data_IF_249810973228
#
_entry.id   IF_249810973228
#
_cell.length_a   1.000
_cell.length_b   1.000
_cell.length_c   1.000
_cell.angle_alpha   90.00
_cell.angle_beta   90.00
_cell.angle_gamma   90.00
#
_symmetry.space_group_name_H-M   'P 1'
#
loop_
_entity.id
_entity.type
_entity.pdbx_description
1 polymer ?
#
# COMPACT_ATOMS: atom_id res chain seq x y z
N UNK A 1 -45.09 -8.99 16.05
CA UNK A 1 -44.37 -9.32 14.40
C UNK A 1 -43.92 -8.24 14.26
N UNK A 2 -42.45 -7.96 14.45
CA UNK A 2 -41.58 -6.79 13.87
C UNK A 2 -40.29 -7.33 12.57
N UNK A 3 -41.31 -7.39 11.67
CA UNK A 3 -39.59 -8.01 10.36
C UNK A 3 -38.61 -6.63 10.70
N UNK A 4 -37.49 -7.42 10.78
CA UNK A 4 -36.03 -7.10 10.75
C UNK A 4 -35.77 -6.98 9.22
N UNK A 5 -35.95 -6.04 8.46
CA UNK A 5 -35.25 -6.14 7.26
C UNK A 5 -33.74 -5.99 7.66
N UNK A 6 -33.65 -6.98 7.48
CA UNK A 6 -31.99 -7.61 6.89
C UNK A 6 -31.87 -7.01 5.84
N UNK A 7 -31.51 -5.38 5.81
CA UNK A 7 -30.90 -4.78 4.28
C UNK A 7 -29.46 -5.08 4.08
N UNK A 8 -29.28 -6.41 3.29
CA UNK A 8 -27.94 -7.13 2.96
C UNK A 8 -27.30 -5.91 2.21
N UNK A 9 -27.00 -5.20 2.45
CA UNK A 9 -25.93 -3.98 1.95
C UNK A 9 -24.47 -4.65 0.95
N UNK A 10 -25.61 -5.37 -0.71
CA UNK A 10 -24.73 -5.22 -1.44
C UNK A 10 -24.17 -4.38 -1.28
N UNK A 11 -22.33 -5.10 -1.19
CA UNK A 11 -21.52 -4.18 -0.81
C UNK A 11 -20.70 -3.91 -2.64
N UNK A 12 -21.24 -2.90 -3.10
CA UNK A 12 -21.04 -2.88 -4.65
C UNK A 12 -19.34 -2.76 -4.65
N UNK A 13 -19.03 -3.88 -6.04
CA UNK A 13 -17.66 -4.03 -6.07
C UNK A 13 -17.18 -2.43 -6.92
N UNK A 14 -16.16 -2.38 -7.09
CA UNK A 14 -15.60 -1.20 -7.58
C UNK A 14 -15.62 -2.02 -9.27
N UNK A 15 -16.10 -0.41 -10.37
CA UNK A 15 -15.81 -0.82 -11.88
C UNK A 15 -14.52 -1.66 -12.38
N UNK A 16 -14.60 -2.40 -12.88
CA UNK A 16 -13.01 -3.18 -13.70
C UNK A 16 -12.29 -2.62 -14.12
N UNK A 17 -12.80 -1.57 -14.54
CA UNK A 17 -11.55 -0.63 -15.11
C UNK A 17 -11.47 0.51 -14.25
N UNK A 18 -11.36 0.45 -13.14
CA UNK A 18 -11.06 1.36 -12.04
C UNK A 18 -10.10 0.35 -11.15
N UNK A 19 -10.30 -0.53 -11.14
CA UNK A 19 -9.16 -1.95 -10.65
C UNK A 19 -8.22 -1.56 -11.65
N UNK A 20 -8.62 -1.82 -12.72
CA UNK A 20 -7.31 -2.00 -13.85
C UNK A 20 -6.28 -1.08 -14.04
N UNK A 21 -7.03 -0.03 -14.16
CA UNK A 21 -6.67 1.53 -13.88
C UNK A 21 -5.33 1.69 -12.53
N UNK A 22 -5.96 1.49 -11.20
CA UNK A 22 -5.47 1.36 -9.87
C UNK A 22 -4.53 0.59 -9.81
N UNK A 23 -4.53 -0.61 -10.37
CA UNK A 23 -3.44 -1.74 -10.40
C UNK A 23 -2.35 -1.36 -11.52
N UNK A 24 -2.43 -0.79 -12.04
CA UNK A 24 -1.74 -0.31 -13.43
C UNK A 24 -0.94 1.28 -12.91
N UNK A 25 -1.41 1.73 -11.95
CA UNK A 25 -0.50 2.08 -11.58
C UNK A 25 0.25 2.22 -10.18
N UNK A 26 -0.26 1.08 -9.58
CA UNK A 26 0.58 0.63 -8.45
C UNK A 26 1.96 -0.13 -9.39
N UNK A 27 1.49 -0.59 -10.61
CA UNK A 27 2.63 -1.51 -11.16
C UNK A 27 3.64 -0.48 -11.78
N UNK A 28 3.49 0.63 -12.37
CA UNK A 28 4.33 2.02 -12.37
C UNK A 28 5.35 1.80 -11.37
N UNK A 29 4.54 2.31 -10.23
CA UNK A 29 5.26 3.18 -9.09
C UNK A 29 6.03 1.67 -8.54
N UNK A 30 5.69 0.81 -8.83
CA UNK A 30 6.63 -0.83 -8.28
C UNK A 30 7.97 -0.46 -9.21
N UNK A 31 7.61 -0.56 -10.81
CA UNK A 31 8.98 -0.09 -11.79
C UNK A 31 9.58 1.04 -11.71
N UNK A 32 9.09 2.43 -11.45
CA UNK A 32 10.04 3.22 -10.98
C UNK A 32 10.73 2.85 -9.40
N UNK A 33 10.33 2.53 -8.22
CA UNK A 33 10.89 1.73 -7.16
C UNK A 33 12.17 1.07 -7.39
N UNK A 34 11.51 -0.40 -8.23
CA UNK A 34 13.23 -0.55 -8.92
C UNK A 34 14.30 -0.34 -9.61
N UNK A 35 13.34 0.49 -10.42
CA UNK A 35 14.82 1.53 -11.12
C UNK A 35 15.77 2.52 -10.28
N UNK A 36 14.71 2.92 -9.30
CA UNK A 36 15.11 3.96 -8.33
C UNK A 36 16.78 2.65 -7.37
N UNK A 37 15.76 1.64 -7.41
CA UNK A 37 17.02 0.36 -6.66
C UNK A 37 18.15 0.38 -7.11
N UNK A 38 17.93 -0.05 -8.45
CA UNK A 38 19.34 -0.21 -9.33
C UNK A 38 20.07 0.74 -9.18
N UNK A 39 19.63 2.26 -9.32
CA UNK A 39 20.29 2.93 -9.19
C UNK A 39 20.74 3.78 -7.89
N UNK A 40 20.60 3.39 -7.21
CA UNK A 40 20.96 3.36 -5.72
C UNK A 40 22.08 2.20 -5.27
N UNK A 41 21.88 1.08 -6.09
CA UNK A 41 23.30 0.71 -5.85
C UNK A 41 24.38 0.62 -6.86
N UNK A 42 24.17 1.71 -7.68
CA UNK A 42 25.69 2.53 -8.60
C UNK A 42 26.07 3.50 -7.82
N UNK A 43 24.69 4.42 -7.03
CA UNK A 43 25.50 5.08 -6.01
C UNK A 43 26.09 4.73 -4.57
N UNK A 44 25.93 3.75 -3.91
CA UNK A 44 26.52 3.02 -3.00
C UNK A 44 27.75 2.89 -3.64
N UNK A 45 28.26 2.19 -4.71
CA UNK A 45 29.60 2.20 -4.53
C UNK A 45 30.81 3.30 -4.77
N UNK A 46 29.83 4.84 -4.97
CA UNK A 46 30.44 5.47 -5.66
C UNK A 46 30.72 6.65 -4.52
N UNK A 47 29.70 6.44 -3.53
CA UNK A 47 29.76 7.50 -2.25
C UNK A 47 30.86 7.02 -1.18
N UNK A 48 31.17 8.32 0.19
CA UNK A 48 32.38 8.10 1.21
C UNK A 48 32.11 6.81 2.13
N UNK A 49 32.63 6.46 3.00
CA UNK A 49 32.03 5.93 3.61
C UNK A 49 31.49 6.17 5.01
N UNK A 50 31.26 7.98 5.17
CA UNK A 50 30.35 8.02 6.23
C UNK A 50 28.96 8.21 5.29
N UNK A 51 28.69 8.72 4.28
CA UNK A 51 27.34 8.36 3.42
C UNK A 51 26.99 6.80 2.94
N UNK A 52 27.80 5.70 3.22
CA UNK A 52 27.48 4.40 2.32
C UNK A 52 26.51 3.74 2.86
N UNK A 53 26.50 3.94 4.71
CA UNK A 53 24.89 3.41 5.44
C UNK A 53 23.61 4.28 5.17
N UNK A 54 23.66 5.62 5.08
CA UNK A 54 22.71 6.03 4.94
C UNK A 54 22.18 5.54 2.99
N UNK A 55 22.86 5.91 2.41
CA UNK A 55 22.59 5.34 1.05
C UNK A 55 22.18 3.56 1.08
N UNK A 56 22.83 2.90 1.70
CA UNK A 56 22.27 0.89 2.20
C UNK A 56 21.17 1.45 2.47
N UNK A 57 20.38 1.90 3.44
CA UNK A 57 18.58 1.79 3.84
C UNK A 57 18.32 2.77 2.76
N UNK A 58 18.51 3.88 2.29
CA UNK A 58 17.77 4.06 1.22
C UNK A 58 17.20 3.30 -0.09
N UNK A 59 18.60 2.74 -0.38
CA UNK A 59 18.32 1.80 -1.61
C UNK A 59 17.45 0.86 -1.12
N UNK A 60 17.80 0.00 0.02
CA UNK A 60 17.32 -1.27 0.12
C UNK A 60 15.75 -0.55 0.53
N UNK A 61 15.03 0.36 0.77
CA UNK A 61 13.74 0.79 1.03
C UNK A 61 13.03 1.04 -0.06
N UNK A 62 14.07 1.21 -1.13
CA UNK A 62 13.14 1.22 -2.54
C UNK A 62 12.64 -0.14 -3.15
N UNK A 63 13.20 -1.52 -2.45
CA UNK A 63 12.79 -3.07 -3.63
C UNK A 63 12.11 -2.89 -2.19
N UNK A 64 11.93 -2.78 -0.97
CA UNK A 64 10.51 -2.78 0.11
C UNK A 64 9.49 -2.38 -0.50
N UNK A 65 9.50 -1.16 -0.79
CA UNK A 65 8.21 -0.31 -1.57
C UNK A 65 7.97 -1.51 -2.81
N UNK A 66 8.92 -1.39 -3.36
CA UNK A 66 8.71 -2.18 -5.05
C UNK A 66 7.88 -3.48 -4.87
N UNK A 67 8.26 -4.20 -3.83
CA UNK A 67 7.49 -5.72 -3.36
C UNK A 67 5.73 -4.95 -2.65
N UNK A 68 5.49 -4.10 -1.72
CA UNK A 68 4.74 -3.73 -1.40
C UNK A 68 3.72 -2.91 -2.35
N UNK A 69 4.03 -2.51 -3.22
CA UNK A 69 3.40 -2.09 -4.56
C UNK A 69 2.84 -3.08 -5.34
N UNK A 70 3.84 -4.60 -5.78
CA UNK A 70 3.91 -5.33 -6.32
C UNK A 70 2.51 -5.90 -5.73
N UNK A 71 2.39 -6.56 -4.36
CA UNK A 71 1.53 -7.20 -3.50
C UNK A 71 -0.06 -6.69 -3.87
N UNK A 72 0.02 -4.81 -3.06
CA UNK A 72 -1.26 -4.59 -3.88
C UNK A 72 -1.69 -4.23 -5.63
N UNK A 73 -0.56 -4.81 -6.08
CA UNK A 73 -0.78 -4.66 -8.20
C UNK A 73 -1.51 -6.28 -8.45
N UNK A 74 -1.31 -6.98 -7.14
CA UNK A 74 -1.77 -8.64 -7.48
C UNK A 74 -3.06 -8.84 -6.63
N UNK A 75 -3.13 -8.30 -5.28
CA UNK A 75 -4.29 -8.45 -4.48
C UNK A 75 -4.60 -6.82 -3.68
N UNK A 76 -5.28 -6.04 -4.00
CA UNK A 76 -5.04 -4.64 -4.09
C UNK A 76 -6.35 -4.49 -2.44
N UNK A 77 -6.86 -5.29 -1.89
CA UNK A 77 -7.69 -5.71 -1.35
C UNK A 77 -7.75 -7.00 -0.25
N UNK A 78 -6.46 -7.44 0.02
CA UNK A 78 -6.17 -8.53 0.41
C UNK A 78 -5.80 -8.18 2.19
N UNK A 79 -4.49 -7.61 2.23
CA UNK A 79 -3.99 -7.04 3.00
C UNK A 79 -4.21 -5.74 3.76
N UNK A 80 -4.80 -6.30 5.05
CA UNK A 80 -5.30 -4.69 6.16
C UNK A 80 -3.99 -4.10 6.41
N UNK A 81 -4.24 -2.56 6.35
CA UNK A 81 -3.14 -1.78 7.02
C UNK A 81 -2.38 -1.53 5.86
N UNK A 82 -1.72 -2.29 4.99
CA UNK A 82 -0.65 -2.05 3.98
C UNK A 82 -0.68 -0.80 3.05
N UNK A 83 -2.24 -0.74 2.75
CA UNK A 83 -2.51 1.10 2.09
C UNK A 83 -1.95 1.92 3.08
N UNK A 84 -2.52 2.07 4.24
CA UNK A 84 -3.16 2.91 4.86
C UNK A 84 -1.26 3.57 5.16
N UNK A 85 -0.39 1.92 5.72
CA UNK A 85 1.10 2.12 6.12
C UNK A 85 1.34 2.60 5.34
N UNK A 86 1.58 2.56 4.35
CA UNK A 86 2.17 2.99 2.91
C UNK A 86 1.55 4.47 2.87
N UNK A 87 1.10 4.80 2.47
CA UNK A 87 0.21 6.81 2.53
C UNK A 87 1.08 7.11 3.62
N UNK A 88 0.46 6.35 4.51
CA UNK A 88 1.19 7.41 6.05
C UNK A 88 2.78 7.36 6.10
N UNK A 89 3.54 6.75 5.88
CA UNK A 89 5.30 6.69 5.50
C UNK A 89 5.95 7.36 4.37
N UNK A 90 4.49 7.31 3.21
CA UNK A 90 5.63 8.16 2.37
C UNK A 90 4.71 9.72 2.20
N UNK A 91 3.74 10.22 2.74
CA UNK A 91 3.51 11.18 3.09
C UNK A 91 4.04 12.14 4.63
N UNK A 92 4.22 11.30 5.31
CA UNK A 92 5.37 11.44 6.46
C UNK A 92 6.40 11.99 5.91
N UNK A 93 7.23 11.48 4.61
CA UNK A 93 8.51 11.61 4.12
C UNK A 93 8.41 12.40 3.27
N UNK A 94 7.27 13.12 2.49
CA UNK A 94 6.92 13.81 1.72
C UNK A 94 6.61 15.66 2.86
N UNK A 95 5.90 15.25 3.56
CA UNK A 95 6.27 16.21 4.77
C UNK A 95 7.21 16.66 5.29
N UNK A 96 7.85 15.74 5.79
CA UNK A 96 9.05 16.20 6.20
C UNK A 96 9.90 16.79 5.18
N UNK A 97 10.12 16.38 3.95
CA UNK A 97 11.01 16.61 2.87
C UNK A 97 10.50 18.87 2.58
N UNK A 98 9.27 18.64 2.70
CA UNK A 98 9.21 20.10 2.48
C UNK A 98 9.25 21.22 3.55
N UNK A 99 9.39 20.54 5.07
CA UNK A 99 9.73 21.37 6.14
C UNK A 99 11.31 21.31 6.23
N UNK A 100 12.21 20.77 5.28
CA UNK A 100 13.79 20.44 4.93
C UNK A 100 13.72 21.01 3.55
N UNK A 101 13.03 22.21 3.04
CA UNK A 101 13.56 23.01 1.92
C UNK A 101 14.64 23.22 1.73
N UNK A 102 14.62 23.77 2.90
CA UNK A 102 16.22 24.52 2.62
C UNK A 102 17.45 23.34 2.07
N UNK A 103 17.45 21.89 2.17
CA UNK A 103 18.23 21.76 1.84
C UNK A 103 18.36 21.21 0.78
N UNK A 104 19.90 20.83 0.01
CA UNK A 104 19.97 20.89 -1.56
C UNK A 104 18.64 19.66 -2.59
N UNK A 105 18.92 18.67 -1.68
CA UNK A 105 17.92 17.43 -1.70
C UNK A 105 16.76 17.47 -1.59
N UNK A 106 16.06 18.47 -0.76
CA UNK A 106 14.73 18.20 -0.11
C UNK A 106 13.50 18.52 -1.53
N UNK A 107 14.15 19.65 -2.42
CA UNK A 107 12.75 19.95 -3.26
C UNK A 107 12.89 18.74 -4.19
N UNK A 108 13.77 18.34 -4.64
CA UNK A 108 13.51 17.05 -5.82
C UNK A 108 13.24 15.83 -4.74
N UNK A 109 13.66 15.79 -3.97
CA UNK A 109 12.62 14.64 -3.23
C UNK A 109 11.38 14.69 -2.75
N UNK A 110 11.35 15.92 -2.24
CA UNK A 110 9.63 16.34 -2.31
C UNK A 110 9.02 15.90 -3.72
N UNK A 111 9.34 16.46 -4.38
CA UNK A 111 8.37 16.30 -5.67
C UNK A 111 8.01 15.04 -6.21
N UNK A 112 9.25 14.29 -6.03
CA UNK A 112 9.40 12.53 -6.07
C UNK A 112 8.31 12.14 -5.83
N UNK A 113 8.64 11.81 -4.11
CA UNK A 113 7.60 11.28 -3.09
C UNK A 113 6.17 12.21 -3.32
N UNK A 114 6.08 13.31 -3.26
CA UNK A 114 4.34 13.71 -3.53
C UNK A 114 4.08 13.13 -4.54
N UNK A 115 4.47 13.10 -5.71
CA UNK A 115 4.15 12.40 -7.25
C UNK A 115 3.79 10.93 -7.01
N UNK A 116 5.18 10.33 -6.41
CA UNK A 116 4.69 8.71 -5.79
C UNK A 116 3.55 8.30 -4.24
N UNK A 117 3.50 9.50 -3.86
CA UNK A 117 2.55 9.81 -2.48
C UNK A 117 1.28 9.73 -3.32
N UNK A 118 0.62 11.01 -4.21
CA UNK A 118 -0.25 11.09 -4.81
C UNK A 118 -0.62 9.69 -5.61
N UNK A 119 -0.09 9.15 -6.74
CA UNK A 119 -0.21 7.79 -7.41
C UNK A 119 -0.56 6.94 -6.87
N UNK A 120 -0.25 6.95 -5.52
CA UNK A 120 -0.72 5.59 -4.37
C UNK A 120 -1.72 5.96 -4.28
N UNK A 121 -2.65 7.13 -3.58
CA UNK A 121 -3.47 7.51 -2.98
C UNK A 121 -4.68 7.22 -4.55
N UNK A 122 -4.58 7.72 -5.38
CA UNK A 122 -5.25 7.55 -6.47
C UNK A 122 -5.34 6.34 -6.65
N UNK A 123 -4.74 5.62 -6.70
CA UNK A 123 -4.91 3.70 -6.69
C UNK A 123 -5.77 3.30 -5.17
N UNK A 124 -5.08 3.88 -4.23
CA UNK A 124 -5.64 3.30 -3.21
C UNK A 124 -7.17 3.80 -3.70
N UNK A 125 -7.95 4.69 -4.12
CA UNK A 125 -9.27 5.39 -4.37
C UNK A 125 -10.04 4.65 -5.23
N UNK A 126 -9.10 4.57 -6.43
CA UNK A 126 -9.95 3.49 -7.70
C UNK A 126 -10.10 1.89 -7.81
N UNK A 127 -9.38 1.06 -6.28
CA UNK A 127 -9.27 0.13 -6.24
C UNK A 127 -9.90 -0.32 -4.78
N UNK A 128 -10.65 0.95 -4.37
CA UNK A 128 -10.94 1.17 -2.94
C UNK A 128 -10.63 0.29 -2.31
N UNK A 129 -9.15 0.71 -1.53
CA UNK A 129 -8.20 0.08 -0.91
C UNK A 129 -8.66 -0.23 0.91
N UNK A 130 -10.02 0.81 0.65
CA UNK A 130 -10.52 0.74 2.52
C UNK A 130 -10.88 -0.76 2.63
N UNK A 131 -11.84 -1.62 1.11
CA UNK A 131 -12.37 -2.18 1.69
C UNK A 131 -11.72 -3.67 2.39
N UNK A 132 -10.42 -3.60 1.83
CA UNK A 132 -9.56 -4.91 2.79
C UNK A 132 -9.61 -4.84 4.06
N UNK A 133 -10.14 -3.88 4.51
CA UNK A 133 -10.89 -3.71 6.38
C UNK A 133 -11.74 -4.59 6.69
N UNK A 134 -12.89 -4.86 5.40
CA UNK A 134 -14.17 -5.20 5.38
C UNK A 134 -14.22 -6.88 5.04
N UNK A 135 -13.19 -7.52 4.86
CA UNK A 135 -12.98 -9.00 4.52
C UNK A 135 -13.21 -9.79 6.01
N UNK A 136 -13.83 -9.77 6.48
CA UNK A 136 -14.39 -10.49 7.95
C UNK A 136 -15.27 -10.65 8.17
N UNK A 137 -16.07 -11.79 7.49
CA UNK A 137 -16.92 -12.37 8.30
C UNK A 137 -16.45 -13.19 9.12
N UNK A 138 -16.76 -13.44 10.66
CA UNK A 138 -16.35 -14.46 11.48
C UNK A 138 -17.29 -15.64 10.81
N UNK A 139 -16.69 -16.60 10.85
CA UNK A 139 -17.24 -17.88 10.44
C UNK A 139 -18.14 -18.07 11.60
N UNK A 140 -19.30 -18.60 11.70
CA UNK A 140 -20.40 -18.90 12.60
C UNK A 140 -19.74 -19.93 13.19
N UNK A 141 -18.81 -19.95 14.14
CA UNK A 141 -18.49 -21.43 14.97
C UNK A 141 -19.63 -22.39 14.69
N UNK A 142 -19.99 -23.22 13.76
CA UNK A 142 -20.93 -23.98 13.94
C UNK A 142 -20.75 -24.87 15.17
N UNK A 143 -22.07 -24.47 15.90
CA UNK A 143 -22.57 -25.45 17.41
C UNK A 143 -22.05 -26.74 17.11
N UNK A 144 -21.77 -27.30 18.04
CA UNK A 144 -21.37 -28.49 18.40
C UNK A 144 -23.01 -29.45 18.28
N UNK A 145 -23.51 -30.32 17.43
CA UNK A 145 -24.49 -31.25 17.78
C UNK A 145 -24.60 -31.63 19.22
N UNK A 146 -25.66 -31.40 19.70
CA UNK A 146 -26.15 -32.36 20.68
C UNK A 146 -26.11 -33.58 20.27
N UNK A 147 -25.52 -34.90 20.68
CA UNK A 147 -25.59 -36.21 20.23
C UNK A 147 -26.81 -36.68 21.52
N UNK A 148 -27.90 -36.81 20.74
CA UNK A 148 -29.10 -36.87 21.48
C UNK A 148 -28.55 -38.29 22.10
N UNK A 149 -28.98 -39.08 23.74
CA UNK A 149 -28.22 -40.31 24.10
C UNK A 149 -29.63 -41.13 23.80
N UNK A 150 -29.77 -42.02 22.98
CA UNK A 150 -31.04 -43.31 22.98
C UNK A 150 -30.52 -44.50 23.85
N UNK A 151 -31.04 -44.15 25.15
CA UNK A 151 -31.34 -45.37 25.92
C UNK A 151 -32.66 -45.80 26.24
#
# INVERSE_FOLDING_TARGET
MTAATDATATVAHPAPWADRIGRGIMAVNAAAALLAFASGLMIMASVSDERVITEAWRTFAYIFFAGIWVILTVSPRRQKGLWELLLFQKGAITAYSFVMWHLPDAPLTALIDLAVTGTTLIAYVLCRGWLAWRTNSPEPANGGRPTVSAG
#
